data_IF_564903902565
#
_entry.id   IF_564903902565
#
_cell.length_a   1.000
_cell.length_b   1.000
_cell.length_c   1.000
_cell.angle_alpha   90.00
_cell.angle_beta   90.00
_cell.angle_gamma   90.00
#
_symmetry.space_group_name_H-M   'P 1'
#
loop_
_entity.id
_entity.type
_entity.pdbx_description
1 polymer ?
#
# COMPACT_ATOMS: atom_id res chain seq x y z
N UNK A 1 11.17 24.64 25.49
CA UNK A 1 9.87 23.14 24.91
C UNK A 1 8.51 23.40 24.06
N UNK A 2 8.49 24.09 23.22
CA UNK A 2 7.31 24.03 22.72
C UNK A 2 7.21 22.35 22.55
N UNK A 3 5.73 22.11 23.01
CA UNK A 3 5.88 20.69 22.71
C UNK A 3 5.07 20.94 21.39
N UNK A 4 5.56 19.90 20.54
CA UNK A 4 4.40 20.16 18.96
C UNK A 4 2.86 19.00 19.90
N UNK A 5 2.04 20.63 19.58
CA UNK A 5 0.44 20.56 19.59
C UNK A 5 -0.42 19.39 19.16
N UNK A 6 0.27 19.31 17.82
CA UNK A 6 -0.66 18.35 16.90
C UNK A 6 0.41 18.55 16.13
N UNK A 7 0.28 17.00 15.26
CA UNK A 7 1.22 16.63 14.03
C UNK A 7 0.37 15.94 12.75
N UNK A 8 0.44 16.14 11.51
CA UNK A 8 -0.69 15.74 10.71
C UNK A 8 -0.69 16.92 9.49
N UNK A 9 -1.64 15.97 8.28
CA UNK A 9 -2.20 16.95 7.62
C UNK A 9 -3.00 18.05 8.05
N UNK A 10 -2.68 18.66 7.20
CA UNK A 10 -3.70 20.56 7.12
C UNK A 10 -4.94 20.20 7.80
N UNK A 11 -6.16 19.26 7.11
CA UNK A 11 -7.00 19.28 7.52
C UNK A 11 -7.52 18.84 8.92
N UNK A 12 -6.66 17.48 9.22
CA UNK A 12 -6.75 17.03 10.31
C UNK A 12 -6.16 17.59 11.40
N UNK A 13 -5.56 18.39 11.56
CA UNK A 13 -4.71 19.38 12.53
C UNK A 13 -5.52 20.60 13.03
N UNK A 14 -5.63 21.36 11.54
CA UNK A 14 -6.59 22.52 11.83
C UNK A 14 -7.91 22.69 11.11
N UNK A 15 -8.05 22.52 9.72
CA UNK A 15 -9.33 22.97 9.72
C UNK A 15 -9.17 22.79 7.70
N UNK A 16 -10.53 22.29 7.46
CA UNK A 16 -10.28 22.13 5.40
C UNK A 16 -9.82 23.49 5.06
N UNK A 17 -8.60 23.60 4.79
CA UNK A 17 -8.15 24.98 3.79
C UNK A 17 -7.39 24.40 2.59
N UNK A 18 -7.97 24.94 1.37
CA UNK A 18 -7.70 24.77 -0.17
C UNK A 18 -6.77 25.99 -0.29
N UNK A 19 -5.51 25.59 -1.46
CA UNK A 19 -4.86 26.69 -1.67
C UNK A 19 -3.77 27.16 -1.08
N UNK A 20 -3.69 25.92 -0.06
CA UNK A 20 -2.13 26.28 0.40
C UNK A 20 -0.79 25.96 -0.38
N UNK A 21 0.49 26.76 0.22
CA UNK A 21 1.36 26.62 -0.38
C UNK A 21 2.06 25.22 -0.62
N UNK A 22 2.08 24.36 0.30
CA UNK A 22 2.34 23.12 0.56
C UNK A 22 1.96 21.54 -0.38
N UNK A 23 0.39 21.99 -0.48
CA UNK A 23 -0.55 21.05 -1.47
C UNK A 23 -0.10 21.36 -2.97
N UNK A 24 0.23 23.05 -3.57
CA UNK A 24 0.54 23.30 -4.30
C UNK A 24 2.02 22.80 -4.95
N UNK A 25 2.88 22.63 -4.59
CA UNK A 25 4.18 22.19 -4.26
C UNK A 25 4.00 20.53 -4.36
N UNK A 26 2.89 19.92 -3.59
CA UNK A 26 2.97 18.94 -3.70
C UNK A 26 2.41 18.37 -4.80
N UNK A 27 1.05 18.61 -5.20
CA UNK A 27 0.55 18.32 -6.79
C UNK A 27 1.15 18.52 -8.20
N UNK A 28 1.82 20.17 -7.90
CA UNK A 28 2.15 20.00 -8.97
C UNK A 28 3.71 19.87 -9.49
N UNK A 29 4.74 19.95 -8.38
CA UNK A 29 6.12 19.36 -8.35
C UNK A 29 6.47 17.91 -7.38
N UNK A 30 5.28 17.45 -7.30
CA UNK A 30 5.82 16.27 -5.99
C UNK A 30 7.14 16.85 -5.02
N UNK A 31 7.04 18.37 -4.78
CA UNK A 31 8.49 18.52 -3.81
C UNK A 31 7.47 18.66 -2.21
N UNK A 32 7.89 17.72 -1.19
CA UNK A 32 7.61 17.35 0.02
C UNK A 32 7.42 18.80 0.53
N UNK A 33 6.50 19.36 0.86
CA UNK A 33 5.80 21.12 1.50
C UNK A 33 5.32 20.48 3.21
N UNK A 34 6.03 21.65 4.14
CA UNK A 34 5.67 21.36 5.58
C UNK A 34 5.15 22.89 6.23
N UNK A 35 4.11 23.10 6.48
CA UNK A 35 3.15 24.21 7.46
C UNK A 35 3.90 24.31 8.74
N UNK A 36 4.56 25.55 9.38
CA UNK A 36 4.47 25.55 10.74
C UNK A 36 3.99 26.97 11.56
N UNK A 37 2.99 26.21 12.09
CA UNK A 37 2.55 27.35 13.23
C UNK A 37 2.98 27.71 14.44
N UNK A 38 3.89 28.89 14.13
CA UNK A 38 4.26 29.47 15.35
C UNK A 38 3.41 30.12 16.30
N UNK A 39 4.23 30.50 17.80
CA UNK A 39 3.18 31.06 18.47
C UNK A 39 2.51 30.31 19.55
N UNK A 40 2.81 29.18 20.03
CA UNK A 40 2.74 27.97 20.94
C UNK A 40 2.36 28.52 22.27
N UNK A 41 1.09 27.97 22.85
CA UNK A 41 0.73 27.90 24.29
C UNK A 41 1.92 27.37 25.42
N UNK A 42 2.02 28.39 26.12
CA UNK A 42 2.61 28.30 27.29
C UNK A 42 2.17 28.12 28.65
N UNK A 43 2.46 26.78 29.53
CA UNK A 43 2.33 26.88 30.65
C UNK A 43 2.84 27.62 31.41
N UNK A 44 1.83 28.91 32.02
CA UNK A 44 2.30 29.64 33.15
C UNK A 44 1.46 29.78 34.46
N UNK A 45 2.01 29.54 35.68
CA UNK A 45 0.92 29.52 36.84
C UNK A 45 -0.11 28.57 36.75
N UNK A 46 0.06 27.68 36.58
CA UNK A 46 -0.80 26.45 36.22
C UNK A 46 -1.60 26.29 35.14
N UNK A 47 -1.83 27.34 33.95
CA UNK A 47 -2.64 27.57 33.35
C UNK A 47 -2.15 27.66 31.55
N UNK A 48 -2.72 27.40 30.69
CA UNK A 48 -1.99 26.98 29.28
C UNK A 48 -2.36 28.77 29.04
N UNK A 49 -1.53 29.88 28.14
CA UNK A 49 -1.93 30.79 27.87
C UNK A 49 -1.15 30.74 26.49
N UNK A 50 -2.24 32.14 25.60
CA UNK A 50 -1.96 32.45 24.55
C UNK A 50 -0.66 33.63 24.60
N UNK A 51 0.58 33.11 23.50
CA UNK A 51 1.09 33.90 23.64
C UNK A 51 1.62 35.10 22.30
N UNK A 52 0.39 35.04 21.23
CA UNK A 52 0.03 36.39 20.34
C UNK A 52 0.71 36.21 19.67
N UNK A 53 0.79 37.58 18.05
CA UNK A 53 1.45 37.28 17.13
C UNK A 53 2.96 38.47 17.86
N UNK A 54 3.02 38.69 18.60
CA UNK A 54 3.97 39.87 18.84
C UNK A 54 4.56 39.57 20.11
N UNK A 55 5.76 38.33 20.40
CA UNK A 55 6.50 38.08 21.74
C UNK A 55 7.17 38.55 21.85
N UNK A 56 7.51 38.78 23.37
CA UNK A 56 8.27 39.66 23.67
C UNK A 56 10.04 39.27 23.45
N UNK A 57 10.85 39.83 22.98
CA UNK A 57 12.47 39.46 22.61
C UNK A 57 13.15 38.22 22.93
N UNK A 58 13.18 38.03 24.39
CA UNK A 58 13.75 36.78 25.10
C UNK A 58 13.02 35.96 24.52
N UNK A 59 11.58 35.80 24.67
CA UNK A 59 10.95 34.47 23.60
C UNK A 59 10.86 34.50 22.90
N UNK A 60 10.73 35.07 22.05
CA UNK A 60 10.52 35.57 20.53
C UNK A 60 11.93 34.85 19.73
N UNK A 61 13.19 35.07 20.48
CA UNK A 61 14.19 34.66 20.48
C UNK A 61 14.50 33.38 20.48
N UNK A 62 14.20 32.53 21.79
CA UNK A 62 13.99 31.04 22.05
C UNK A 62 13.52 30.31 21.16
N UNK A 63 11.93 30.83 20.93
CA UNK A 63 11.13 29.93 20.17
C UNK A 63 11.73 29.96 18.27
N UNK A 64 12.59 30.89 18.15
CA UNK A 64 13.01 31.13 17.21
C UNK A 64 14.13 30.36 16.66
N UNK A 65 14.84 29.62 18.02
CA UNK A 65 16.18 28.77 17.93
C UNK A 65 15.62 27.81 18.09
N UNK A 66 14.30 27.27 18.36
CA UNK A 66 14.04 25.98 18.62
C UNK A 66 13.00 25.46 17.23
N UNK A 67 12.82 26.00 16.44
CA UNK A 67 12.28 26.28 15.16
C UNK A 67 13.33 26.17 14.10
N UNK A 68 14.26 27.01 14.05
CA UNK A 68 15.75 26.75 13.50
C UNK A 68 16.33 25.56 13.51
N UNK A 69 15.94 25.04 14.88
CA UNK A 69 16.73 23.97 15.08
C UNK A 69 15.91 22.28 14.52
N UNK A 70 15.07 23.01 14.23
CA UNK A 70 13.68 21.50 13.84
C UNK A 70 13.74 22.14 12.64
N UNK A 71 13.61 23.22 11.43
CA UNK A 71 14.14 23.17 10.23
C UNK A 71 15.61 22.20 9.96
N UNK A 72 16.75 22.75 10.95
CA UNK A 72 17.82 21.86 10.29
C UNK A 72 17.80 20.09 10.82
N UNK A 73 16.88 20.16 11.41
CA UNK A 73 16.73 18.30 11.28
C UNK A 73 15.84 17.82 9.87
N UNK A 74 15.16 18.99 9.80
CA UNK A 74 13.75 18.71 8.24
C UNK A 74 15.33 18.66 7.08
N UNK A 75 15.99 19.59 7.29
CA UNK A 75 16.88 19.40 5.79
C UNK A 75 18.18 18.19 5.80
N UNK A 76 18.38 17.48 7.57
CA UNK A 76 19.10 16.54 7.32
C UNK A 76 18.54 15.31 7.27
N UNK A 77 17.12 15.43 7.30
CA UNK A 77 15.75 14.14 6.69
C UNK A 77 15.85 14.20 5.09
N UNK A 78 15.90 15.23 4.60
CA UNK A 78 15.79 15.40 3.12
C UNK A 78 16.94 14.72 2.37
N UNK A 79 18.35 15.45 3.27
CA UNK A 79 19.39 14.87 3.13
C UNK A 79 19.68 13.39 3.20
N UNK A 80 19.04 12.75 4.18
CA UNK A 80 19.09 11.72 3.92
C UNK A 80 18.17 10.76 3.32
N UNK A 81 16.99 11.05 2.51
CA UNK A 81 16.52 10.92 1.71
C UNK A 81 17.26 10.81 0.48
N UNK A 82 17.74 11.93 0.21
CA UNK A 82 18.25 12.32 -1.56
C UNK A 82 19.46 11.48 -1.52
N UNK A 83 20.03 11.00 -0.14
CA UNK A 83 20.88 10.00 -0.33
C UNK A 83 20.68 8.47 0.11
N UNK A 84 19.58 8.29 0.03
CA UNK A 84 19.15 6.93 0.04
C UNK A 84 18.90 6.23 -1.55
N UNK A 85 19.20 4.92 -1.00
CA UNK A 85 19.01 4.31 -2.90
C UNK A 85 18.63 3.12 -2.60
N UNK A 86 18.30 2.99 -1.31
CA UNK A 86 17.09 1.44 -1.66
C UNK A 86 16.24 1.38 -2.27
N UNK A 87 15.87 0.49 -3.13
CA UNK A 87 14.89 -0.17 -3.76
C UNK A 87 13.54 -0.10 -3.14
N UNK A 88 12.40 0.41 -3.88
CA UNK A 88 11.39 -0.17 -2.85
C UNK A 88 10.80 -1.42 -3.40
N UNK A 89 10.30 -2.16 -2.36
CA UNK A 89 9.83 -3.71 -2.45
C UNK A 89 8.01 -3.62 -2.47
N UNK A 90 7.77 -4.30 -3.22
CA UNK A 90 6.07 -4.70 -3.21
C UNK A 90 6.01 -6.12 -2.85
N UNK A 91 4.45 -5.92 -2.19
CA UNK A 91 3.94 -7.66 -2.35
C UNK A 91 2.77 -7.45 -2.25
N UNK A 92 1.80 -8.85 -2.13
CA UNK A 92 0.06 -8.28 -2.34
C UNK A 92 -0.42 -8.91 -0.78
N UNK A 93 -1.61 -8.75 -0.84
CA UNK A 93 -2.46 -9.27 0.27
C UNK A 93 -3.64 -9.68 -0.63
N UNK A 94 -3.67 -10.69 -0.58
CA UNK A 94 -5.02 -11.52 -1.15
C UNK A 94 -6.20 -11.99 -0.07
N UNK A 95 -7.05 -11.74 -0.74
CA UNK A 95 -8.24 -11.56 1.03
C UNK A 95 -9.65 -12.67 0.07
N UNK A 96 -9.66 -13.58 -0.06
CA UNK A 96 -10.65 -14.79 0.00
C UNK A 96 -11.65 -14.08 -0.12
N UNK A 97 -12.66 -14.35 -0.82
CA UNK A 97 -14.23 -13.63 -0.57
C UNK A 97 -15.17 -14.64 0.41
N UNK A 98 -16.12 -14.83 0.49
CA UNK A 98 -17.02 -15.78 1.63
C UNK A 98 -17.02 -16.90 1.20
N UNK A 99 -16.90 -17.90 1.58
CA UNK A 99 -17.08 -19.00 0.56
C UNK A 99 -15.55 -19.87 0.10
N UNK A 100 -15.01 -18.94 -0.58
CA UNK A 100 -13.58 -19.47 -1.56
C UNK A 100 -12.30 -19.65 -0.27
N UNK A 101 -12.22 -21.01 -1.18
CA UNK A 101 -10.98 -21.91 -0.34
C UNK A 101 -9.62 -21.78 -1.11
N UNK A 102 -8.07 -21.99 -0.53
CA UNK A 102 -7.20 -21.77 -1.25
C UNK A 102 -6.41 -23.35 -0.68
N UNK A 103 -5.89 -23.79 -2.05
CA UNK A 103 -5.29 -25.27 -2.38
C UNK A 103 -4.35 -25.32 -1.46
N UNK A 104 -3.70 -24.23 -0.56
CA UNK A 104 -2.13 -23.84 -0.24
C UNK A 104 -2.34 -24.57 1.43
N UNK A 105 -2.42 -25.68 1.85
CA UNK A 105 -3.08 -26.29 3.02
C UNK A 105 -3.41 -25.37 4.44
N UNK A 106 -4.56 -25.76 4.15
CA UNK A 106 -5.20 -24.90 6.14
C UNK A 106 -5.33 -23.88 6.26
N UNK A 107 -5.62 -23.02 5.39
CA UNK A 107 -5.90 -21.30 5.98
C UNK A 107 -7.32 -21.24 6.04
N UNK A 108 -7.58 -21.37 7.51
CA UNK A 108 -8.93 -20.55 7.71
C UNK A 108 -10.40 -19.46 6.43
N UNK A 109 -11.01 -20.14 6.98
CA UNK A 109 -12.13 -19.04 5.95
C UNK A 109 -12.04 -17.73 6.42
N UNK A 110 -11.78 -17.16 5.21
CA UNK A 110 -10.92 -15.11 5.29
C UNK A 110 -9.59 -15.33 6.03
N UNK A 111 -8.77 -16.02 6.17
CA UNK A 111 -7.45 -15.76 6.04
C UNK A 111 -6.41 -15.15 5.10
N UNK A 112 -6.31 -13.90 5.38
CA UNK A 112 -5.27 -13.10 4.98
C UNK A 112 -3.99 -13.65 4.43
N UNK A 113 -3.56 -13.89 2.79
CA UNK A 113 -2.28 -13.94 2.26
C UNK A 113 -1.43 -13.17 2.04
N UNK A 114 -0.07 -13.03 2.64
CA UNK A 114 0.92 -11.46 1.87
C UNK A 114 1.66 -12.91 1.59
N UNK A 115 1.84 -12.42 -0.31
CA UNK A 115 2.89 -12.87 -1.17
C UNK A 115 3.54 -12.20 -1.46
N UNK A 116 4.90 -12.29 -0.93
CA UNK A 116 5.97 -11.35 -0.95
C UNK A 116 7.31 -12.47 -2.26
N UNK A 117 7.95 -11.06 -2.97
CA UNK A 117 8.81 -11.59 -4.40
C UNK A 117 9.93 -11.42 -3.64
N UNK A 118 10.23 -11.89 -2.29
CA UNK A 118 12.33 -11.48 -1.67
C UNK A 118 13.20 -12.18 -2.74
N UNK A 119 12.41 -13.85 -3.55
CA UNK A 119 13.70 -14.75 -4.64
C UNK A 119 12.81 -14.57 -5.40
N UNK A 120 13.50 -14.38 -6.97
CA UNK A 120 13.51 -14.16 -8.27
C UNK A 120 12.65 -15.73 -8.61
N UNK A 121 11.11 -15.63 -8.43
CA UNK A 121 10.29 -16.76 -8.34
C UNK A 121 8.84 -16.51 -8.96
N UNK A 122 8.00 -16.96 -10.07
CA UNK A 122 6.91 -16.82 -10.47
C UNK A 122 6.16 -17.29 -9.32
N UNK A 123 5.02 -16.65 -8.43
CA UNK A 123 4.06 -17.27 -7.51
C UNK A 123 2.77 -17.91 -7.96
N UNK A 124 2.27 -18.87 -7.90
CA UNK A 124 0.55 -19.35 -8.30
C UNK A 124 0.07 -19.67 -6.81
N UNK A 125 -1.10 -19.03 -6.92
CA UNK A 125 -2.09 -19.70 -6.13
C UNK A 125 -3.36 -19.99 -6.51
N UNK A 126 -3.97 -21.12 -5.99
CA UNK A 126 -5.42 -21.48 -6.31
C UNK A 126 -6.52 -21.40 -5.26
N UNK A 127 -6.96 -20.61 -5.90
CA UNK A 127 -8.88 -20.49 -5.20
C UNK A 127 -10.18 -21.07 -5.81
N UNK A 128 -10.75 -21.81 -5.31
CA UNK A 128 -12.13 -21.88 -5.50
C UNK A 128 -13.17 -21.42 -5.57
N UNK A 129 -12.73 -20.07 -5.69
CA UNK A 129 -13.59 -18.97 -5.94
C UNK A 129 -13.05 -17.35 -5.62
N UNK A 130 -14.10 -16.61 -6.06
CA UNK A 130 -13.38 -14.76 -6.35
C UNK A 130 -12.05 -14.49 -4.86
N UNK A 131 -11.21 -13.84 -5.37
CA UNK A 131 -10.66 -12.91 -4.36
C UNK A 131 -10.14 -11.64 -4.20
N UNK A 132 -9.88 -11.08 -3.23
CA UNK A 132 -9.78 -9.31 -3.32
C UNK A 132 -8.21 -9.46 -3.33
N UNK A 133 -7.93 -8.90 -4.51
CA UNK A 133 -6.15 -8.61 -4.61
C UNK A 133 -5.64 -6.70 -3.75
N UNK A 134 -5.08 -6.60 -3.07
CA UNK A 134 -4.14 -5.45 -2.66
C UNK A 134 -2.62 -5.68 -2.74
N UNK A 135 -2.38 -4.22 -3.11
CA UNK A 135 -0.91 -4.15 -3.56
C UNK A 135 -0.39 -3.84 -2.39
N UNK A 136 0.85 -3.84 -1.55
CA UNK A 136 1.61 -2.65 -0.62
C UNK A 136 2.90 -2.70 -1.23
N UNK A 137 3.47 -1.34 -0.62
CA UNK A 137 5.27 -1.13 -0.56
C UNK A 137 5.93 -1.18 0.93
N UNK A 138 7.09 -1.29 0.67
CA UNK A 138 8.02 -0.80 1.66
C UNK A 138 8.48 0.72 2.27
N UNK A 139 7.46 1.64 1.20
CA UNK A 139 8.05 2.46 1.36
C UNK A 139 6.65 3.10 0.45
N UNK A 140 6.85 4.63 0.82
CA UNK A 140 5.77 5.78 -0.75
C UNK A 140 5.87 5.06 -1.79
N UNK A 141 5.46 4.37 -2.86
CA UNK A 141 5.81 4.21 -3.70
C UNK A 141 4.72 3.79 -5.22
N UNK A 142 4.73 4.02 -6.46
CA UNK A 142 3.70 3.74 -7.33
C UNK A 142 3.66 2.43 -7.66
N UNK A 143 2.64 1.66 -7.24
CA UNK A 143 2.96 0.00 -8.13
C UNK A 143 2.04 0.31 -9.70
N UNK A 144 2.83 -0.08 -10.54
CA UNK A 144 2.21 -0.57 -12.32
C UNK A 144 2.03 -1.77 -12.43
N UNK A 145 0.74 -2.14 -12.85
CA UNK A 145 0.18 -3.40 -13.02
C UNK A 145 -0.66 -3.89 -14.11
N UNK A 146 -0.25 -5.33 -15.12
CA UNK A 146 -0.76 -5.64 -15.46
C UNK A 146 -2.00 -7.06 -15.25
N UNK A 147 -2.97 -7.72 -16.03
CA UNK A 147 -3.99 -8.43 -15.27
C UNK A 147 -4.37 -9.56 -16.52
N UNK A 148 -3.17 -9.52 -17.77
CA UNK A 148 -3.09 -10.56 -18.70
C UNK A 148 -1.92 -11.37 -18.94
N UNK A 149 -0.74 -11.02 -18.45
CA UNK A 149 0.56 -11.13 -17.94
C UNK A 149 1.16 -10.62 -18.89
N UNK A 150 0.66 -9.71 -19.65
CA UNK A 150 2.19 -8.96 -20.19
C UNK A 150 3.01 -8.07 -19.34
N UNK A 151 3.95 -8.04 -20.06
CA UNK A 151 5.17 -7.07 -19.64
C UNK A 151 4.61 -5.30 -19.07
N UNK A 152 4.78 -5.32 -17.58
CA UNK A 152 4.28 -4.02 -17.39
C UNK A 152 5.33 -2.94 -17.60
N UNK A 153 4.72 -2.09 -17.75
CA UNK A 153 5.25 -0.35 -17.75
C UNK A 153 4.79 0.75 -17.08
N UNK A 154 5.72 2.38 -17.67
CA UNK A 154 5.13 3.21 -16.71
C UNK A 154 3.85 3.67 -17.41
N UNK A 155 3.67 2.80 -18.96
CA UNK A 155 1.69 3.00 -19.52
C UNK A 155 0.73 2.12 -18.64
N UNK A 156 1.08 1.16 -18.17
CA UNK A 156 0.50 0.02 -17.25
C UNK A 156 -0.55 0.49 -16.59
N UNK A 157 -1.71 -0.14 -16.08
CA UNK A 157 -2.49 0.53 -15.00
C UNK A 157 -1.87 0.50 -13.76
N UNK A 158 -1.65 1.80 -13.70
CA UNK A 158 -1.42 2.42 -12.01
C UNK A 158 -2.21 2.26 -11.04
N UNK A 159 -1.95 1.40 -9.30
CA UNK A 159 -2.50 1.25 -8.35
C UNK A 159 -2.60 2.08 -8.01
N UNK A 160 -4.40 3.18 -7.73
CA UNK A 160 -4.54 3.96 -7.01
C UNK A 160 -5.18 3.89 -5.78
N UNK A 161 -4.96 4.64 -4.29
CA UNK A 161 -5.32 5.00 -3.29
C UNK A 161 -6.90 4.80 -3.73
N UNK A 162 -7.99 4.61 -3.15
CA UNK A 162 -9.34 4.89 -3.36
C UNK A 162 -9.90 6.04 -2.57
N UNK A 163 -9.29 6.77 -3.21
CA UNK A 163 -10.02 8.36 -2.49
C UNK A 163 -9.16 8.82 -1.46
N UNK A 164 -9.69 10.56 -0.83
CA UNK A 164 -8.74 11.23 -0.27
C UNK A 164 -8.52 11.02 0.52
N UNK A 165 -9.09 9.53 1.23
CA UNK A 165 -8.78 9.14 2.49
C UNK A 165 -8.21 7.70 2.53
N UNK A 166 -7.22 7.44 1.28
CA UNK A 166 -6.50 6.29 1.66
C UNK A 166 -6.87 5.11 2.03
N UNK A 167 -7.88 4.51 1.42
CA UNK A 167 -8.26 3.22 1.45
C UNK A 167 -7.52 2.76 0.10
N UNK A 168 -6.82 1.55 0.39
CA UNK A 168 -6.30 0.26 -0.54
C UNK A 168 -7.43 0.10 -2.26
N UNK A 169 -7.48 0.64 -3.24
CA UNK A 169 -8.70 0.06 -3.99
C UNK A 169 -8.53 -1.31 -4.04
N UNK A 170 -9.07 -2.39 -3.54
CA UNK A 170 -9.38 -3.96 -3.90
C UNK A 170 -9.95 -4.58 -5.40
N UNK A 171 -8.66 -4.69 -5.85
CA UNK A 171 -8.72 -5.46 -7.09
C UNK A 171 -9.79 -6.93 -6.95
N UNK A 172 -10.83 -7.13 -7.58
CA UNK A 172 -11.22 -8.53 -7.38
C UNK A 172 -10.88 -9.03 -8.89
N UNK A 173 -10.98 -10.77 -8.33
CA UNK A 173 -10.28 -11.46 -9.19
C UNK A 173 -11.45 -12.86 -8.83
N UNK A 174 -12.09 -12.63 -10.02
CA UNK A 174 -13.10 -14.08 -10.37
C UNK A 174 -12.70 -15.00 -11.68
N UNK A 175 -11.63 -14.54 -11.99
CA UNK A 175 -11.02 -15.86 -12.69
C UNK A 175 -9.80 -15.94 -12.87
N UNK A 176 -8.99 -17.11 -13.61
CA UNK A 176 -7.55 -17.51 -13.60
C UNK A 176 -6.89 -16.07 -14.67
N UNK A 177 -6.17 -15.31 -13.47
CA UNK A 177 -5.75 -14.13 -13.89
C UNK A 177 -3.59 -14.13 -13.89
N UNK A 178 -3.04 -13.64 -14.64
CA UNK A 178 -1.35 -13.62 -14.68
C UNK A 178 -1.26 -11.93 -14.10
N UNK A 179 -0.90 -11.68 -13.24
CA UNK A 179 -0.84 -10.36 -12.69
C UNK A 179 0.73 -10.31 -12.82
N UNK A 180 1.21 -9.10 -13.55
CA UNK A 180 2.91 -8.80 -13.49
C UNK A 180 2.66 -7.63 -12.88
N UNK A 181 3.52 -7.06 -12.05
CA UNK A 181 3.80 -5.77 -11.37
C UNK A 181 5.39 -5.24 -11.26
N UNK A 182 5.27 -3.99 -10.93
CA UNK A 182 6.68 -3.59 -9.96
C UNK A 182 5.97 -2.35 -9.70
N UNK A 183 7.26 -1.80 -8.30
CA UNK A 183 7.07 -0.67 -7.64
C UNK A 183 8.01 0.29 -8.28
N UNK A 184 8.00 1.40 -8.34
CA UNK A 184 8.48 2.63 -8.37
C UNK A 184 8.51 3.64 -7.02
N UNK A 185 9.96 4.11 -6.64
CA UNK A 185 9.36 4.88 -5.52
C UNK A 185 9.20 6.05 -5.91
N UNK A 186 9.04 7.48 -5.03
CA UNK A 186 9.34 9.30 -5.25
C UNK A 186 10.43 9.34 -5.77
N UNK A 187 11.57 9.26 -5.83
CA UNK A 187 12.63 9.18 -6.77
C UNK A 187 12.75 8.64 -7.96
N UNK A 188 12.26 7.76 -8.41
CA UNK A 188 11.85 6.72 -9.46
C UNK A 188 13.18 5.80 -9.65
N UNK A 189 13.34 5.54 -8.23
CA UNK A 189 13.91 4.12 -8.48
C UNK A 189 13.40 2.74 -8.42
N UNK A 190 13.18 1.96 -8.84
CA UNK A 190 12.72 1.03 -9.53
C UNK A 190 12.90 -0.63 -8.70
N UNK A 191 12.22 -0.66 -8.37
CA UNK A 191 12.30 -2.13 -7.38
C UNK A 191 13.32 -3.33 -8.01
N UNK A 192 13.87 -3.85 -7.48
CA UNK A 192 14.34 -5.32 -8.27
C UNK A 192 15.44 -5.25 -9.34
N UNK A 193 16.04 -3.14 -9.51
CA UNK A 193 16.43 -2.84 -10.50
C UNK A 193 15.63 -3.02 -12.04
N UNK A 194 14.39 -3.19 -12.19
CA UNK A 194 13.32 -3.61 -13.30
C UNK A 194 13.37 -2.50 -14.01
N UNK A 195 13.99 -2.59 -15.59
CA UNK A 195 13.61 -1.35 -16.55
C UNK A 195 12.56 -1.45 -17.42
N UNK A 196 11.67 -0.90 -16.77
CA UNK A 196 10.34 -0.47 -18.04
C UNK A 196 10.28 -0.24 -19.43
N UNK A 197 11.46 0.29 -19.81
CA UNK A 197 11.75 0.78 -21.01
C UNK A 197 12.01 -0.12 -21.54
N UNK A 198 13.16 -0.78 -20.54
CA UNK A 198 13.87 -1.65 -21.64
C UNK A 198 13.28 -3.26 -22.08
N UNK A 199 14.21 -4.13 -21.84
CA UNK A 199 13.44 -5.89 -22.43
C UNK A 199 13.67 -6.96 -21.03
N UNK A 200 14.24 -6.40 -19.86
CA UNK A 200 13.95 -7.11 -18.62
C UNK A 200 12.94 -7.63 -18.40
N UNK A 201 12.88 -9.18 -17.37
CA UNK A 201 11.28 -9.69 -16.78
C UNK A 201 11.88 -9.68 -14.93
N UNK A 202 12.73 -8.98 -14.87
CA UNK A 202 12.94 -9.00 -13.37
C UNK A 202 11.82 -8.27 -12.34
N UNK A 203 10.26 -7.86 -12.82
CA UNK A 203 9.27 -7.20 -12.87
C UNK A 203 8.46 -8.60 -11.94
N UNK A 204 7.84 -8.50 -10.61
CA UNK A 204 6.97 -9.48 -9.78
C UNK A 204 6.01 -9.80 -10.69
N UNK A 205 5.82 -11.38 -10.46
CA UNK A 205 4.59 -12.35 -11.40
C UNK A 205 3.94 -13.14 -10.12
N UNK A 206 2.74 -12.96 -10.38
CA UNK A 206 1.56 -13.93 -9.52
C UNK A 206 0.35 -14.51 -10.39
N UNK A 207 -0.03 -15.48 -10.84
CA UNK A 207 -0.35 -16.48 -11.41
C UNK A 207 -1.89 -16.62 -10.22
N UNK A 208 -2.80 -16.42 -10.39
CA UNK A 208 -4.27 -16.53 -9.44
C UNK A 208 -4.84 -17.34 -10.24
N UNK A 209 -5.09 -18.88 -10.01
CA UNK A 209 -6.02 -19.69 -10.96
C UNK A 209 -7.43 -19.62 -9.82
N UNK A 210 -8.64 -19.41 -10.70
CA UNK A 210 -9.65 -20.10 -9.93
C UNK A 210 -10.58 -21.03 -10.19
N UNK A 211 -10.40 -21.84 -9.88
CA UNK A 211 -10.77 -23.05 -10.21
C UNK A 211 -12.69 -23.47 -10.09
N UNK A 212 -13.21 -23.65 -11.15
CA UNK A 212 -15.00 -23.65 -11.05
C UNK A 212 -15.25 -24.71 -10.06
N UNK A 213 -16.05 -24.68 -8.80
CA UNK A 213 -16.12 -25.83 -7.90
C UNK A 213 -16.92 -26.88 -8.94
N UNK A 214 -17.96 -26.49 -9.66
CA UNK A 214 -18.39 -27.43 -10.86
C UNK A 214 -17.74 -28.39 -11.72
N UNK A 215 -16.24 -27.97 -11.92
CA UNK A 215 -15.84 -29.03 -12.90
C UNK A 215 -14.68 -30.24 -12.14
N UNK A 216 -15.15 -29.94 -10.66
CA UNK A 216 -14.67 -31.33 -10.03
C UNK A 216 -15.37 -32.62 -9.93
N UNK A 217 -16.61 -32.49 -10.24
CA UNK A 217 -17.74 -33.37 -10.43
C UNK A 217 -18.05 -34.42 -11.42
N UNK A 218 -16.91 -35.03 -11.85
CA UNK A 218 -17.00 -36.03 -13.15
C UNK A 218 -18.07 -36.80 -12.90
N UNK A 219 -19.11 -37.51 -13.81
CA UNK A 219 -20.17 -38.28 -13.65
C UNK A 219 -19.98 -39.10 -13.06
N UNK A 220 -20.99 -39.18 -11.48
CA UNK A 220 -20.79 -40.38 -10.84
C UNK A 220 -21.23 -41.47 -11.51
N UNK A 221 -20.12 -42.59 -11.54
CA UNK A 221 -20.07 -43.35 -12.30
C UNK A 221 -21.48 -44.61 -11.60
N UNK A 222 -22.17 -45.12 -12.36
CA UNK A 222 -23.45 -45.81 -12.61
C UNK A 222 -23.46 -47.27 -11.94
N UNK A 223 -23.54 -47.17 -10.52
CA UNK A 223 -23.37 -47.90 -9.63
C UNK A 223 -24.06 -49.16 -10.30
N UNK A 224 -23.58 -50.35 -10.44
CA UNK A 224 -24.23 -51.82 -10.97
C UNK A 224 -24.91 -52.32 -9.71
N UNK A 225 -26.43 -52.34 -10.09
CA UNK A 225 -27.45 -53.05 -9.21
C UNK A 225 -26.99 -54.74 -8.52
N UNK A 226 -26.72 -55.28 -7.53
CA UNK A 226 -26.51 -56.44 -7.60
C UNK A 226 -27.62 -56.65 -6.78
N UNK A 227 -28.58 -57.68 -7.25
CA UNK A 227 -29.80 -57.98 -7.13
C UNK A 227 -29.53 -59.35 -6.11
N UNK A 228 -29.45 -59.22 -4.91
CA UNK A 228 -29.51 -60.20 -3.86
C UNK A 228 -30.64 -61.31 -4.30
N UNK A 229 -30.53 -62.72 -4.42
CA UNK A 229 -31.32 -63.63 -4.61
C UNK A 229 -31.42 -64.33 -3.09
N UNK A 230 -32.53 -64.25 -2.40
CA UNK A 230 -32.65 -64.99 -0.99
C UNK A 230 -33.15 -66.49 -1.62
N UNK A 231 -32.07 -67.61 -0.92
CA UNK A 231 -32.83 -68.67 -1.39
C UNK A 231 -33.20 -69.80 0.11
N UNK A 232 -34.25 -70.06 0.39
CA UNK A 232 -34.71 -70.34 1.93
C UNK A 232 -35.95 -71.00 1.34
N UNK A 233 -35.76 -72.52 1.78
CA UNK A 233 -36.50 -73.48 1.92
C UNK A 233 -37.30 -74.22 0.56
#
# INVERSE_FOLDING_TARGET
>A
MILPGQTGPVIDVLYSAAGNSADHFWYRHRVFGWDFEVGAYRFEGGRWRSQGFQPAWPEAFEQAMEFANGTMELLRVALDYQNDRQLPRSWVEIIPEEGTRSAAGALGEGDRQEVRFEEDGDQTLVFTGPVRLRFHTSEPADVYYTLDGSRPTLESTRYEAAGVRDRPADLRIDRTTDVSFFAVDVKGLVEKNYQPDGRGRNYNRLRIVIEDPAEGRGPAGVGKEGQMAGAGR
#
